data_IF_268919954305
#
_entry.id   IF_268919954305
#
_cell.length_a   1.000
_cell.length_b   1.000
_cell.length_c   1.000
_cell.angle_alpha   90.00
_cell.angle_beta   90.00
_cell.angle_gamma   90.00
#
_symmetry.space_group_name_H-M   'P 1'
#
loop_
_entity.id
_entity.type
_entity.pdbx_description
1 polymer ?
#
# COMPACT_ATOMS: atom_id res chain seq x y z
N UNK A 1 -23.20 14.65 21.29
CA UNK A 1 -21.90 14.65 19.86
C UNK A 1 -21.44 13.32 19.58
N UNK A 2 -22.14 12.89 18.70
CA UNK A 2 -21.92 11.46 18.18
C UNK A 2 -20.71 11.70 17.13
N UNK A 3 -19.44 11.77 17.28
CA UNK A 3 -18.08 11.68 17.33
C UNK A 3 -17.45 10.11 16.84
N UNK A 4 -17.34 9.44 15.91
CA UNK A 4 -17.00 8.50 15.51
C UNK A 4 -15.49 8.26 14.60
N UNK A 5 -14.95 8.03 15.03
CA UNK A 5 -13.47 7.53 14.16
C UNK A 5 -13.86 7.13 12.93
N UNK A 6 -13.31 7.79 11.82
CA UNK A 6 -13.31 7.44 10.69
C UNK A 6 -12.60 5.83 11.02
N UNK A 7 -13.44 4.88 9.59
CA UNK A 7 -12.69 3.80 9.36
C UNK A 7 -11.66 4.02 8.71
N UNK A 8 -10.82 2.72 9.20
CA UNK A 8 -9.32 2.87 9.07
C UNK A 8 -8.78 2.24 7.68
N UNK A 9 -9.61 1.11 7.23
CA UNK A 9 -9.95 0.17 6.09
C UNK A 9 -10.82 0.23 5.50
N UNK A 10 -10.92 0.45 4.52
CA UNK A 10 -12.59 0.34 3.50
C UNK A 10 -12.33 -0.39 2.59
N UNK A 11 -13.08 -1.45 2.39
CA UNK A 11 -13.00 -2.33 1.37
C UNK A 11 -14.68 -2.85 1.19
N UNK A 12 -14.77 -2.01 0.17
CA UNK A 12 -16.16 -2.31 -0.76
C UNK A 12 -16.03 -2.76 -2.35
N UNK A 13 -17.10 -3.11 -3.03
CA UNK A 13 -17.18 -3.44 -4.64
C UNK A 13 -16.64 -2.01 -5.16
N UNK A 14 -16.73 -0.80 -4.48
CA UNK A 14 -16.32 0.82 -5.74
C UNK A 14 -15.20 1.28 -5.34
N UNK A 15 -15.30 0.77 -3.30
CA UNK A 15 -13.82 1.98 -2.93
C UNK A 15 -13.06 0.49 -2.11
N UNK A 16 -11.57 0.89 -2.27
CA UNK A 16 -10.32 0.12 -1.72
C UNK A 16 -9.59 1.21 -0.95
N UNK A 17 -9.69 1.91 -0.08
CA UNK A 17 -8.56 2.66 0.97
C UNK A 17 -8.23 2.61 1.99
N UNK A 18 -7.33 2.78 2.71
CA UNK A 18 -6.69 3.01 4.07
C UNK A 18 -6.29 4.21 4.47
N UNK A 19 -6.86 5.11 5.87
CA UNK A 19 -7.32 6.28 6.48
C UNK A 19 -5.84 6.22 7.40
N UNK A 20 -4.79 6.77 7.26
CA UNK A 20 -4.29 7.11 7.66
C UNK A 20 -3.97 8.38 8.51
N UNK A 21 -3.58 8.41 10.01
CA UNK A 21 -3.39 9.19 11.18
C UNK A 21 -2.02 9.51 11.92
N UNK A 22 -1.49 10.77 11.63
CA UNK A 22 0.06 10.85 12.44
C UNK A 22 -0.39 10.59 13.55
N UNK A 23 0.16 9.61 14.61
CA UNK A 23 0.54 9.71 16.18
C UNK A 23 -0.06 11.07 16.46
N UNK A 24 1.35 11.33 16.39
CA UNK A 24 1.98 12.91 17.31
C UNK A 24 1.84 14.15 16.36
N UNK A 25 1.07 14.25 15.05
CA UNK A 25 0.80 15.25 14.06
C UNK A 25 -0.81 15.37 14.34
N UNK A 26 -0.81 16.19 13.41
CA UNK A 26 -2.12 16.26 13.04
C UNK A 26 -3.08 16.24 11.85
N UNK A 27 -1.80 15.55 10.89
CA UNK A 27 -1.62 15.18 9.92
C UNK A 27 -2.45 13.75 9.39
N UNK A 28 -3.25 13.62 8.32
CA UNK A 28 -3.75 12.38 7.83
C UNK A 28 -3.80 12.34 6.20
N UNK A 29 -4.07 11.19 5.67
CA UNK A 29 -4.02 11.17 4.61
C UNK A 29 -4.56 9.71 3.73
N UNK A 30 -5.72 9.59 2.84
CA UNK A 30 -5.96 8.70 2.43
C UNK A 30 -4.67 8.20 0.96
N UNK A 31 -4.99 6.31 1.42
CA UNK A 31 -4.38 6.17 0.38
C UNK A 31 -5.28 4.76 -0.36
N UNK A 32 -5.33 5.29 -1.75
CA UNK A 32 -6.38 4.51 -2.65
C UNK A 32 -5.73 3.64 -3.43
N UNK A 33 -6.36 2.41 -3.44
CA UNK A 33 -5.95 1.24 -3.73
C UNK A 33 -6.71 1.10 -5.57
N UNK A 34 -7.71 1.78 -5.58
CA UNK A 34 -8.78 1.74 -6.25
C UNK A 34 -7.93 1.49 -7.84
N UNK A 35 -7.18 2.80 -7.28
CA UNK A 35 -6.15 3.94 -8.46
C UNK A 35 -4.45 2.84 -9.37
N UNK A 36 -4.82 1.67 -8.41
CA UNK A 36 -3.17 0.94 -8.87
C UNK A 36 -4.75 -0.42 -10.17
N UNK A 37 -3.34 -0.49 -10.99
CA UNK A 37 -3.56 -1.50 -12.40
C UNK A 37 -3.45 -2.74 -12.16
N UNK A 38 -3.92 -3.32 -11.41
CA UNK A 38 -3.80 -4.61 -10.52
C UNK A 38 -5.65 -5.14 -10.43
N UNK A 39 -5.56 -6.55 -10.62
CA UNK A 39 -6.88 -6.88 -10.03
C UNK A 39 -7.17 -6.43 -8.95
N UNK A 40 -8.76 -6.41 -8.72
CA UNK A 40 -9.65 -6.44 -7.35
C UNK A 40 -9.20 -6.96 -6.50
N UNK A 41 -8.42 -8.57 -6.12
CA UNK A 41 -8.02 -9.07 -5.27
C UNK A 41 -6.88 -8.83 -5.11
N UNK A 42 -5.83 -7.97 -5.73
CA UNK A 42 -4.60 -8.03 -5.64
C UNK A 42 -4.46 -6.74 -4.72
N UNK A 43 -5.55 -5.98 -5.47
CA UNK A 43 -6.02 -4.04 -4.53
C UNK A 43 -6.24 -4.51 -3.16
N UNK A 44 -7.41 -5.38 -2.74
CA UNK A 44 -7.79 -5.58 -1.54
C UNK A 44 -6.64 -6.33 -0.39
N UNK A 45 -6.14 -7.32 -1.19
CA UNK A 45 -4.57 -7.73 -0.33
C UNK A 45 -3.79 -6.61 0.06
N UNK A 46 -3.34 -5.44 -1.30
CA UNK A 46 -2.38 -4.77 -0.67
C UNK A 46 -2.65 -3.90 0.14
N UNK A 47 -4.38 -3.60 0.11
CA UNK A 47 -5.41 -2.29 1.38
C UNK A 47 -5.00 -3.27 2.50
N UNK A 48 -5.10 -4.71 2.77
CA UNK A 48 -4.94 -5.22 3.68
C UNK A 48 -3.66 -5.38 4.46
N UNK A 49 -2.83 -5.72 3.91
CA UNK A 49 -1.21 -5.54 4.04
C UNK A 49 -0.96 -4.22 4.58
N UNK A 50 -1.45 -3.08 4.00
CA UNK A 50 -0.86 -1.84 4.48
C UNK A 50 -1.38 -1.29 5.45
N UNK A 51 -2.48 -1.50 5.46
CA UNK A 51 -3.36 -1.36 6.98
C UNK A 51 -2.80 -1.94 7.64
N UNK A 52 -2.32 -3.34 8.12
CA UNK A 52 -1.60 -4.13 8.70
C UNK A 52 -0.05 -3.63 9.53
N UNK A 53 0.35 -3.41 8.01
CA UNK A 53 1.65 -2.51 8.14
C UNK A 53 1.81 -1.12 8.85
N UNK A 54 0.71 -0.39 8.48
CA UNK A 54 0.74 0.81 9.75
C UNK A 54 -0.41 1.03 10.80
N UNK A 55 -0.57 0.08 11.15
CA UNK A 55 -1.53 -0.07 12.26
C UNK A 55 -1.25 0.88 13.35
N UNK A 56 -2.19 0.31 14.62
CA UNK A 56 -1.88 1.37 15.73
C UNK A 56 -0.41 0.71 16.63
N UNK A 57 -0.50 -0.79 16.45
CA UNK A 57 0.37 -1.54 17.05
C UNK A 57 1.81 -1.29 15.62
N UNK A 58 1.64 -1.12 14.93
CA UNK A 58 2.85 -0.86 14.65
C UNK A 58 4.05 0.35 14.23
N UNK A 59 4.94 0.26 14.31
CA UNK A 59 6.06 1.12 14.24
C UNK A 59 6.09 2.38 13.08
N UNK A 60 5.37 2.15 12.36
CA UNK A 60 5.04 3.61 11.20
C UNK A 60 3.81 4.44 11.51
N UNK A 61 4.74 5.24 12.58
CA UNK A 61 3.90 6.80 13.34
C UNK A 61 3.71 8.13 12.45
N UNK A 62 4.65 8.08 11.33
CA UNK A 62 4.54 9.22 10.43
C UNK A 62 4.38 9.23 9.43
N UNK A 63 3.65 9.98 8.65
CA UNK A 63 3.12 9.94 7.57
C UNK A 63 4.20 9.78 6.26
N UNK A 64 5.43 10.34 6.43
CA UNK A 64 6.65 9.87 5.71
C UNK A 64 6.93 8.31 5.78
N UNK A 65 7.13 7.81 7.04
CA UNK A 65 6.89 6.01 7.16
C UNK A 65 5.72 5.25 6.41
N UNK A 66 4.83 5.91 6.28
CA UNK A 66 3.70 5.49 5.72
C UNK A 66 3.96 5.81 4.27
N UNK A 67 3.79 6.94 3.79
CA UNK A 67 4.36 7.41 2.08
C UNK A 67 5.88 6.68 1.56
N UNK A 68 6.57 6.18 2.38
CA UNK A 68 7.42 5.41 1.70
C UNK A 68 6.94 4.00 1.68
N UNK A 69 6.33 3.15 2.49
CA UNK A 69 6.00 2.19 2.42
C UNK A 69 4.33 1.99 1.11
N UNK A 70 4.01 3.13 0.61
CA UNK A 70 3.03 3.26 0.23
C UNK A 70 3.58 3.53 -1.55
N UNK A 71 4.67 3.99 -1.90
CA UNK A 71 5.69 4.04 -2.52
C UNK A 71 6.36 2.50 -3.09
N UNK A 72 6.64 1.33 -2.03
CA UNK A 72 6.77 0.21 -2.51
C UNK A 72 5.48 -0.72 -2.65
N UNK A 73 4.37 -0.06 -2.42
CA UNK A 73 3.51 -0.79 -2.69
C UNK A 73 2.76 -0.41 -4.19
N UNK A 74 3.02 1.16 -4.79
CA UNK A 74 3.24 1.32 -5.76
C UNK A 74 3.96 0.64 -6.93
N UNK A 75 4.75 0.61 -6.46
CA UNK A 75 6.07 -0.10 -7.76
C UNK A 75 5.77 -1.91 -7.44
N UNK A 76 5.46 -2.33 -6.63
CA UNK A 76 4.87 -3.86 -6.60
C UNK A 76 3.89 -4.06 -7.40
N UNK A 77 2.22 -3.30 -7.13
CA UNK A 77 1.59 -3.09 -7.90
C UNK A 77 1.83 -2.35 -9.61
N UNK A 78 2.84 -2.22 -9.70
CA UNK A 78 2.84 -1.47 -11.37
C UNK A 78 4.16 -2.37 -12.10
N UNK A 79 4.75 -3.62 -10.98
CA UNK A 79 5.03 -4.86 -11.51
C UNK A 79 3.98 -5.75 -12.03
N UNK A 80 3.14 -6.16 -10.92
CA UNK A 80 2.63 -7.16 -11.24
C UNK A 80 1.20 -6.63 -12.47
N UNK A 81 0.63 -5.49 -12.68
CA UNK A 81 -0.20 -5.06 -13.73
C UNK A 81 0.59 -5.14 -14.99
N UNK A 82 1.95 -5.86 -15.19
CA UNK A 82 2.26 -5.79 -16.40
C UNK A 82 2.47 -7.31 -16.56
N UNK A 83 2.54 -8.06 -15.57
CA UNK A 83 2.77 -9.68 -15.37
C UNK A 83 2.15 -10.64 -16.36
N UNK A 84 2.37 -11.71 -17.27
CA UNK A 84 1.68 -12.04 -18.05
C UNK A 84 2.17 -13.99 -17.94
N UNK A 85 1.23 -15.10 -16.85
CA UNK A 85 0.17 -14.46 -17.23
C UNK A 85 -0.31 -13.39 -16.03
N UNK A 86 -1.92 -12.87 -16.21
CA UNK A 86 -1.94 -11.45 -14.81
C UNK A 86 -2.18 -12.04 -13.54
N UNK A 87 -1.94 -11.90 -12.63
CA UNK A 87 -1.63 -11.88 -11.16
C UNK A 87 -3.54 -11.63 -10.29
N UNK A 88 -3.95 -12.53 -10.19
CA UNK A 88 -5.75 -12.43 -9.72
C UNK A 88 -5.54 -12.28 -8.36
N UNK A 89 -4.73 -13.09 -7.88
CA UNK A 89 -5.06 -13.18 -6.09
C UNK A 89 -3.50 -13.44 -5.82
N UNK A 90 -3.16 -12.85 -4.20
CA UNK A 90 -2.41 -13.31 -3.94
C UNK A 90 -1.52 -14.69 -4.01
N UNK A 91 -2.50 -15.52 -4.17
CA UNK A 91 -1.61 -16.74 -3.97
C UNK A 91 -1.19 -16.94 -5.30
N UNK A 92 -1.37 -15.86 -6.43
CA UNK A 92 -0.51 -16.05 -7.91
C UNK A 92 0.67 -15.37 -7.48
N UNK A 93 1.01 -15.00 -5.91
CA UNK A 93 2.55 -13.81 -6.38
C UNK A 93 3.43 -14.48 -5.89
N UNK A 94 4.85 -15.35 -6.64
CA UNK A 94 5.99 -15.54 -6.50
C UNK A 94 6.99 -14.51 -5.99
N UNK A 95 7.92 -15.30 -5.67
CA UNK A 95 9.41 -15.08 -5.03
C UNK A 95 9.99 -13.87 -5.97
N UNK A 96 10.05 -14.65 -7.39
CA UNK A 96 10.44 -13.86 -8.45
C UNK A 96 9.50 -12.58 -8.57
N UNK A 97 8.31 -12.35 -8.77
CA UNK A 97 7.43 -11.17 -9.24
C UNK A 97 8.25 -10.38 -7.87
N UNK A 98 8.52 -10.56 -6.69
CA UNK A 98 8.58 -9.73 -5.96
C UNK A 98 10.34 -9.32 -5.76
N UNK A 99 10.78 -9.82 -6.41
CA UNK A 99 12.34 -9.98 -6.22
C UNK A 99 12.19 -8.86 -7.46
N UNK A 100 11.59 -9.28 -8.60
CA UNK A 100 11.91 -7.95 -9.83
C UNK A 100 11.19 -7.05 -9.90
N UNK A 101 9.98 -6.79 -8.85
CA UNK A 101 9.70 -5.90 -8.59
C UNK A 101 10.64 -4.63 -7.74
N UNK A 102 11.37 -4.99 -6.72
CA UNK A 102 12.89 -4.38 -6.13
C UNK A 102 13.75 -4.12 -6.96
N UNK A 103 13.83 -4.82 -8.46
CA UNK A 103 14.75 -4.27 -9.36
C UNK A 103 14.58 -3.11 -9.87
N UNK A 104 12.90 -2.66 -10.41
CA UNK A 104 12.59 -2.10 -11.39
C UNK A 104 12.68 -0.61 -10.37
N UNK A 105 12.64 -0.85 -9.19
CA UNK A 105 13.19 0.57 -8.55
C UNK A 105 14.56 1.26 -8.30
N UNK A 106 14.31 2.39 -9.88
CA UNK A 106 15.44 3.39 -10.13
C UNK A 106 16.18 3.52 -8.39
N UNK A 107 17.47 3.23 -8.63
CA UNK A 107 18.60 3.48 -7.69
C UNK A 107 18.23 4.80 -7.63
N UNK A 108 17.88 5.58 -6.88
CA UNK A 108 17.88 6.82 -6.47
C UNK A 108 19.52 6.63 -5.51
N UNK A 109 20.42 7.74 -5.87
CA UNK A 109 21.42 8.52 -5.37
C UNK A 109 21.11 8.03 -3.87
N UNK A 110 22.02 7.45 -2.62
CA UNK A 110 22.07 7.84 -1.31
C UNK A 110 22.40 8.95 -1.38
N UNK A 111 22.25 9.69 -0.91
CA UNK A 111 22.16 11.21 -0.39
C UNK A 111 23.38 10.92 0.33
N UNK A 112 24.69 11.64 0.28
CA UNK A 112 25.85 11.19 1.25
C UNK A 112 25.76 12.67 2.74
N UNK A 113 25.56 11.53 3.66
CA UNK A 113 25.56 12.60 5.03
C UNK A 113 26.91 13.52 5.15
#
# INVERSE_FOLDING_TARGET
MNWRAPERLVITEDECSVFFVEEKGRRSKVYDFTKLRVSTGIQRWLAQSFARATGPTSGVKRITAAASLWGGVQILAGHLGKVIPPVHQPADITAAHIKESLLAVPLAPRRPT
#
